data_IF_257370144922
#
_entry.id   IF_257370144922
#
_cell.length_a   1.000
_cell.length_b   1.000
_cell.length_c   1.000
_cell.angle_alpha   90.00
_cell.angle_beta   90.00
_cell.angle_gamma   90.00
#
_symmetry.space_group_name_H-M   'P 1'
#
loop_
_entity.id
_entity.type
_entity.pdbx_description
1 polymer ?
#
# COMPACT_ATOMS: atom_id res chain seq x y z
N UNK A 1 -6.55 -7.35 2.91
CA UNK A 1 -5.99 -7.74 1.58
C UNK A 1 -6.41 -6.76 1.35
N UNK A 2 -5.10 -5.70 0.29
CA UNK A 2 -5.32 -4.60 -0.52
C UNK A 2 -5.46 -4.70 -1.85
N UNK A 3 -5.89 -4.11 -2.99
CA UNK A 3 -5.81 -3.93 -3.98
C UNK A 3 -4.93 -2.96 -4.21
N UNK A 4 -4.01 -3.28 -5.13
CA UNK A 4 -2.44 -2.55 -5.21
C UNK A 4 -2.80 -2.29 -6.71
N UNK A 5 -3.69 -0.95 -7.49
CA UNK A 5 -3.32 -0.70 -9.03
C UNK A 5 -2.21 0.46 -8.96
N UNK A 6 -1.46 0.32 -9.97
CA UNK A 6 -0.44 0.88 -10.30
C UNK A 6 -0.18 1.48 -11.75
N UNK A 7 0.36 2.84 -12.47
CA UNK A 7 0.39 3.06 -13.33
C UNK A 7 2.03 3.92 -13.26
N UNK A 8 2.66 3.90 -14.01
CA UNK A 8 4.23 4.02 -14.16
C UNK A 8 4.41 5.27 -15.35
N UNK A 9 4.97 6.29 -15.18
CA UNK A 9 5.15 7.21 -16.34
C UNK A 9 5.44 6.71 -17.60
N UNK A 10 6.05 5.26 -17.53
CA UNK A 10 6.27 4.82 -18.92
C UNK A 10 4.86 4.26 -19.80
N UNK A 11 3.50 4.44 -19.66
CA UNK A 11 2.32 3.80 -19.54
C UNK A 11 2.56 2.38 -19.00
N UNK A 12 3.09 1.70 -18.67
CA UNK A 12 2.71 0.56 -18.21
C UNK A 12 2.23 0.65 -16.67
N UNK A 13 0.69 -0.43 -16.34
CA UNK A 13 -0.20 -0.42 -15.80
C UNK A 13 -0.60 -1.59 -15.32
N UNK A 14 -0.60 -2.25 -14.14
CA UNK A 14 -1.52 -3.46 -13.21
C UNK A 14 -2.11 -3.18 -12.14
N UNK A 15 -2.55 -4.52 -11.64
CA UNK A 15 -2.83 -4.52 -10.48
C UNK A 15 -2.35 -6.05 -9.07
N UNK A 16 -1.95 -5.35 -8.41
CA UNK A 16 -1.43 -6.57 -7.22
C UNK A 16 -2.27 -6.79 -6.30
N UNK A 17 -2.67 -7.95 -5.72
CA UNK A 17 -3.38 -8.21 -4.75
C UNK A 17 -2.16 -8.34 -3.49
N UNK A 18 -2.02 -7.72 -2.39
CA UNK A 18 -1.17 -7.55 -1.23
C UNK A 18 -2.32 -8.43 0.20
N UNK A 19 -1.82 -9.71 0.75
CA UNK A 19 -2.38 -10.30 1.83
C UNK A 19 -2.07 -9.37 3.21
N UNK A 20 -2.85 -10.15 3.87
CA UNK A 20 -2.33 -9.48 5.17
C UNK A 20 -0.93 -9.71 6.00
N UNK A 21 -0.46 -8.76 6.41
CA UNK A 21 1.01 -9.45 6.66
C UNK A 21 2.28 -9.80 5.26
N UNK A 22 1.50 -9.47 4.31
CA UNK A 22 2.67 -8.98 3.35
C UNK A 22 3.11 -7.43 3.05
N UNK A 23 3.35 -7.39 1.69
CA UNK A 23 4.61 -5.92 1.53
C UNK A 23 4.64 -6.29 -0.34
N UNK A 24 3.32 -5.16 -0.78
CA UNK A 24 3.88 -4.38 -2.19
C UNK A 24 4.53 -3.33 -2.06
N UNK A 25 6.23 -3.68 -3.16
CA UNK A 25 7.18 -2.80 -3.42
C UNK A 25 7.34 -2.36 -4.49
N UNK A 26 7.87 -1.25 -4.53
CA UNK A 26 7.95 -0.31 -6.30
C UNK A 26 9.51 -0.41 -5.84
N UNK A 27 10.52 -0.34 -7.03
CA UNK A 27 11.74 0.16 -6.64
C UNK A 27 12.73 -0.64 -8.28
N UNK A 28 13.68 -0.29 -7.95
CA UNK A 28 14.84 -1.34 -8.92
C UNK A 28 15.11 -2.21 -8.19
N UNK A 29 15.31 -3.65 -8.92
CA UNK A 29 15.83 -4.92 -7.99
C UNK A 29 17.20 -4.55 -7.38
N UNK A 30 17.19 -5.68 -6.21
CA UNK A 30 18.42 -5.87 -4.94
C UNK A 30 18.74 -7.02 -5.26
N UNK A 31 18.11 -7.88 -5.75
CA UNK A 31 18.94 -9.45 -6.75
C UNK A 31 18.87 -10.30 -5.28
N UNK A 32 18.41 -10.17 -4.49
CA UNK A 32 17.89 -10.67 -3.52
C UNK A 32 16.70 -10.98 -3.36
N UNK A 33 15.76 -9.45 -3.30
CA UNK A 33 14.08 -9.48 -3.73
C UNK A 33 13.78 -8.67 -5.01
N UNK A 34 12.88 -9.38 -5.79
CA UNK A 34 12.26 -8.34 -6.75
C UNK A 34 11.06 -7.46 -6.02
N UNK A 35 10.91 -6.54 -6.42
CA UNK A 35 10.10 -5.48 -6.09
C UNK A 35 8.86 -6.31 -7.31
N UNK A 36 7.51 -5.94 -6.79
CA UNK A 36 6.21 -6.23 -7.25
C UNK A 36 6.10 -5.46 -8.96
N UNK A 37 6.56 -4.34 -9.07
CA UNK A 37 6.98 -3.57 -9.90
C UNK A 37 8.61 -3.03 -10.03
N UNK A 38 9.16 -3.58 -10.80
CA UNK A 38 10.60 -3.10 -11.04
C UNK A 38 10.43 -1.98 -12.07
N UNK A 39 11.51 -0.87 -11.88
CA UNK A 39 11.64 -0.07 -12.92
C UNK A 39 13.76 -0.19 -12.85
N UNK A 40 13.98 0.31 -14.24
CA UNK A 40 15.29 -0.13 -14.62
C UNK A 40 15.93 1.97 -15.01
N UNK A 41 15.78 2.49 -13.63
CA UNK A 41 15.99 3.72 -13.48
C UNK A 41 16.91 3.51 -12.24
N UNK A 42 18.24 4.50 -12.22
CA UNK A 42 19.50 4.17 -11.32
C UNK A 42 19.07 5.76 -10.18
N UNK A 43 17.76 6.24 -10.86
CA UNK A 43 17.60 7.45 -9.84
C UNK A 43 16.56 6.72 -8.66
N UNK A 44 16.07 5.90 -8.79
CA UNK A 44 15.45 5.27 -7.95
C UNK A 44 15.94 4.27 -7.28
N UNK A 45 15.72 4.24 -5.93
CA UNK A 45 16.55 3.06 -4.80
C UNK A 45 15.57 1.73 -5.15
N UNK A 46 16.64 0.57 -4.20
CA UNK A 46 15.58 -0.42 -4.16
C UNK A 46 14.87 -0.24 -2.97
N UNK A 47 13.33 -0.82 -3.74
CA UNK A 47 12.15 -0.30 -2.57
C UNK A 47 12.19 0.86 -2.59
N UNK A 48 12.13 2.06 -3.40
CA UNK A 48 11.64 3.17 -3.03
C UNK A 48 9.92 3.21 -2.22
N UNK A 49 9.38 2.40 -2.41
CA UNK A 49 8.09 2.86 -2.01
C UNK A 49 7.77 1.20 -1.47
N UNK A 50 7.37 1.59 -0.52
CA UNK A 50 6.49 0.30 -0.24
C UNK A 50 5.40 0.07 0.81
N UNK A 51 4.33 -0.71 0.22
CA UNK A 51 3.07 -0.40 0.97
C UNK A 51 2.74 -1.84 1.80
N UNK A 52 2.38 -1.74 2.99
CA UNK A 52 1.74 -3.21 3.87
C UNK A 52 0.54 -3.30 4.09
N UNK A 53 -0.12 -4.50 3.80
CA UNK A 53 -1.37 -4.63 4.23
C UNK A 53 -1.33 -4.59 5.52
N UNK A 54 -1.52 -3.62 6.65
CA UNK A 54 -1.87 -3.76 8.22
C UNK A 54 -2.35 -3.06 9.12
N UNK A 55 -3.76 -3.60 8.14
CA UNK A 55 -4.88 -2.63 8.16
C UNK A 55 -5.07 -1.32 7.47
N UNK A 56 -5.39 -0.08 8.26
CA UNK A 56 -5.47 1.13 7.42
C UNK A 56 -3.76 1.00 6.76
N UNK A 57 -3.49 0.50 5.82
CA UNK A 57 -2.48 0.05 5.42
C UNK A 57 -1.63 1.68 5.49
N UNK A 58 -0.27 1.49 5.88
CA UNK A 58 0.73 2.32 5.79
C UNK A 58 1.36 2.12 4.66
N UNK A 59 1.57 3.34 4.01
CA UNK A 59 2.52 3.33 3.01
C UNK A 59 3.87 3.86 3.10
N UNK A 60 5.29 3.16 2.82
CA UNK A 60 6.47 4.08 3.63
C UNK A 60 7.16 4.18 2.67
N UNK A 61 7.51 5.80 2.84
CA UNK A 61 8.79 5.78 2.00
C UNK A 61 9.72 5.76 2.31
N UNK A 62 10.90 5.02 1.48
CA UNK A 62 12.02 4.81 2.28
C UNK A 62 13.36 5.62 1.84
N UNK A 63 12.61 6.59 0.78
CA UNK A 63 13.57 8.08 0.26
C UNK A 63 14.19 7.24 -0.97
N UNK A 64 14.89 8.29 -1.64
CA UNK A 64 15.80 8.21 -2.56
C UNK A 64 17.34 8.93 -2.51
N UNK A 65 18.36 8.06 -2.64
CA UNK A 65 19.71 8.51 -2.50
C UNK A 65 20.15 9.25 -3.69
N UNK A 66 20.53 10.77 -3.33
CA UNK A 66 20.98 11.87 -4.34
C UNK A 66 20.11 12.63 -5.20
N UNK A 67 18.90 12.62 -5.11
CA UNK A 67 17.63 13.33 -5.95
C UNK A 67 16.86 13.19 -4.92
N UNK A 68 15.95 14.66 -5.36
CA UNK A 68 14.76 15.22 -4.60
C UNK A 68 13.73 14.83 -5.12
N UNK A 69 13.30 13.40 -4.42
CA UNK A 69 12.19 12.39 -4.61
C UNK A 69 11.39 12.92 -3.54
N UNK A 70 9.87 13.37 -4.20
CA UNK A 70 9.17 13.26 -3.24
C UNK A 70 7.63 12.73 -3.78
N UNK A 71 6.92 12.19 -2.47
CA UNK A 71 5.92 11.11 -2.63
C UNK A 71 4.70 12.08 -1.58
N UNK A 72 3.67 12.04 -2.39
CA UNK A 72 2.20 12.34 -2.12
C UNK A 72 1.24 11.50 -2.07
N UNK A 73 0.40 11.38 -0.78
CA UNK A 73 -0.30 11.29 -0.32
C UNK A 73 -1.53 12.15 -0.97
N UNK A 74 -2.16 11.39 -2.07
CA UNK A 74 -3.59 12.09 -2.74
C UNK A 74 -4.37 11.90 -2.22
N UNK A 75 -5.45 12.78 -1.62
CA UNK A 75 -6.95 12.94 -0.84
C UNK A 75 -8.00 12.72 -2.21
N UNK A 76 -8.79 12.70 -2.09
CA UNK A 76 -10.11 12.40 -3.00
C UNK A 76 -10.39 13.92 -3.36
N UNK A 77 -10.12 15.14 -2.47
CA UNK A 77 -10.39 16.24 -2.17
C UNK A 77 -9.56 16.93 -3.46
N UNK A 78 -8.38 16.47 -3.80
CA UNK A 78 -7.33 16.89 -4.39
C UNK A 78 -6.14 17.29 -3.27
N UNK A 79 -6.25 17.50 -2.20
CA UNK A 79 -5.26 17.97 -1.45
C UNK A 79 -4.35 16.41 -1.53
N UNK A 80 -2.71 17.27 -1.50
CA UNK A 80 -1.32 15.95 -1.07
C UNK A 80 -1.13 16.53 0.42
N UNK A 81 -0.89 15.40 0.37
CA UNK A 81 0.14 15.45 2.20
C UNK A 81 1.73 14.74 1.68
N UNK A 82 2.47 15.48 1.73
CA UNK A 82 3.89 14.75 1.34
C UNK A 82 4.61 14.21 2.35
N UNK A 83 5.19 13.21 2.03
CA UNK A 83 5.82 12.21 2.81
C UNK A 83 7.13 12.70 2.91
N UNK A 84 8.00 12.97 4.31
CA UNK A 84 9.15 13.00 4.00
C UNK A 84 10.09 11.24 4.22
N UNK A 85 11.11 11.84 3.76
CA UNK A 85 12.43 10.25 3.89
C UNK A 85 12.05 9.76 4.63
N UNK A 86 11.90 8.58 4.64
CA UNK A 86 12.22 7.53 5.88
C UNK A 86 10.72 7.69 7.08
N UNK A 87 9.89 8.09 6.11
CA UNK A 87 8.32 8.53 7.37
C UNK A 87 7.78 7.16 6.68
N UNK A 88 6.37 7.11 7.14
CA UNK A 88 5.25 6.66 6.76
C UNK A 88 3.73 7.20 6.54
N UNK A 89 3.08 7.38 5.25
CA UNK A 89 1.88 7.78 5.45
C UNK A 89 0.95 6.83 6.00
N UNK A 90 -0.35 7.01 5.73
CA UNK A 90 -1.92 5.71 6.43
C UNK A 90 -2.60 6.36 5.18
N UNK A 91 -2.76 5.38 4.50
CA UNK A 91 -3.86 4.95 3.39
C UNK A 91 -4.89 5.31 4.10
N UNK A 92 -6.25 6.21 3.91
CA UNK A 92 -7.44 5.99 4.40
C UNK A 92 -8.68 6.37 3.34
N UNK A 93 -9.95 6.15 3.65
CA UNK A 93 -11.25 5.98 2.72
C UNK A 93 -11.41 7.07 2.02
N UNK A 94 -10.86 8.51 2.46
CA UNK A 94 -10.41 9.14 1.28
C UNK A 94 -8.93 10.00 1.14
N UNK A 95 -7.94 9.27 1.66
CA UNK A 95 -6.34 9.45 0.62
C UNK A 95 -5.91 8.00 0.41
N UNK A 96 -5.90 7.28 -0.92
CA UNK A 96 -5.87 6.13 -1.27
C UNK A 96 -4.72 6.24 -2.38
N UNK A 97 -4.87 7.50 -2.84
CA UNK A 97 -3.73 7.39 -4.10
C UNK A 97 -2.59 7.76 -3.61
N UNK A 98 -1.52 7.45 -4.12
CA UNK A 98 0.17 7.77 -3.97
C UNK A 98 0.82 8.31 -5.26
N UNK A 99 1.01 9.53 -5.03
CA UNK A 99 2.22 9.64 -6.61
C UNK A 99 3.68 10.19 -6.20
N UNK A 100 4.81 9.48 -6.64
CA UNK A 100 5.79 9.64 -6.58
C UNK A 100 7.03 10.57 -8.21
N UNK A 101 7.30 11.63 -7.25
CA UNK A 101 8.33 12.30 -8.24
C UNK A 101 9.74 11.91 -8.06
N UNK A 102 10.52 12.57 -9.51
CA UNK A 102 12.01 12.40 -9.25
C UNK A 102 12.22 14.08 -9.63
N UNK A 103 12.50 14.80 -8.80
CA UNK A 103 12.38 16.45 -9.32
C UNK A 103 10.82 16.97 -9.60
N UNK A 104 10.69 17.39 -11.00
CA UNK A 104 9.55 17.40 -11.59
C UNK A 104 8.85 16.23 -11.85
N UNK A 105 9.73 15.38 -12.37
CA UNK A 105 9.06 13.95 -13.38
C UNK A 105 7.95 13.65 -12.41
N UNK A 106 6.91 13.05 -13.12
CA UNK A 106 6.00 12.07 -12.18
C UNK A 106 6.71 10.72 -12.64
N UNK A 107 6.41 9.49 -11.50
CA UNK A 107 7.49 8.19 -11.83
C UNK A 107 6.22 7.52 -11.93
N UNK A 108 5.67 7.41 -11.06
CA UNK A 108 4.49 5.79 -10.21
C UNK A 108 3.22 7.31 -9.67
N UNK A 109 2.19 6.53 -10.38
CA UNK A 109 0.55 6.75 -9.64
C UNK A 109 0.62 4.91 -9.09
N UNK A 110 0.34 5.29 -7.73
CA UNK A 110 -0.46 4.25 -6.90
C UNK A 110 -1.64 4.19 -6.47
N UNK A 111 -2.89 3.34 -6.91
CA UNK A 111 -3.77 4.21 -5.96
C UNK A 111 -4.85 2.30 -5.54
N UNK A 112 -5.19 2.24 -4.15
CA UNK A 112 -5.35 1.24 -3.08
C UNK A 112 -6.96 1.42 -2.85
N UNK A 113 -7.31 0.08 -2.66
CA UNK A 113 -8.56 -0.11 -2.47
C UNK A 113 -8.33 -1.12 -1.41
N UNK A 114 -9.15 -0.88 -0.59
CA UNK A 114 -9.38 -1.67 0.89
C UNK A 114 -10.24 -2.85 0.20
N UNK A 115 -10.25 -4.06 -0.25
CA UNK A 115 -11.28 -5.17 -0.21
C UNK A 115 -11.85 -4.97 1.12
N UNK A 116 -13.11 -5.68 1.08
CA UNK A 116 -14.36 -5.28 2.14
C UNK A 116 -13.68 -6.31 3.13
N UNK A 117 -12.90 -5.60 4.53
CA UNK A 117 -12.50 -6.36 5.38
C UNK A 117 -13.80 -5.98 5.85
N UNK A 118 -15.03 -7.18 6.47
CA UNK A 118 -16.11 -7.23 7.30
C UNK A 118 -15.54 -6.25 8.68
N UNK A 119 -16.04 -5.16 9.06
CA UNK A 119 -16.12 -3.92 9.96
C UNK A 119 -15.65 -4.83 11.11
N UNK A 120 -14.61 -4.55 11.90
CA UNK A 120 -14.28 -5.23 13.43
C UNK A 120 -15.22 -5.46 14.33
N UNK A 121 -16.18 -4.84 13.98
CA UNK A 121 -17.52 -4.95 14.73
C UNK A 121 -17.98 -6.38 13.93
N UNK A 122 -18.29 -6.64 13.08
CA UNK A 122 -18.35 -7.96 12.12
C UNK A 122 -17.82 -9.06 12.59
N UNK A 123 -16.68 -8.92 12.78
CA UNK A 123 -15.96 -10.13 13.41
C UNK A 123 -15.89 -10.60 14.25
N UNK A 124 -16.30 -9.22 15.42
CA UNK A 124 -16.90 -9.94 16.93
C UNK A 124 -17.87 -10.55 17.25
N UNK A 125 -18.68 -10.01 16.40
CA UNK A 125 -20.74 -10.85 16.36
C UNK A 125 -20.24 -12.19 16.03
N UNK A 126 -19.66 -12.37 14.68
CA UNK A 126 -19.26 -13.99 14.46
C UNK A 126 -18.13 -14.77 15.11
N UNK A 127 -17.55 -14.04 16.37
CA UNK A 127 -16.96 -14.96 16.72
C UNK A 127 -17.83 -15.33 18.09
N UNK A 128 -18.88 -14.36 18.57
CA UNK A 128 -19.71 -14.60 19.34
C UNK A 128 -21.04 -15.49 19.34
N UNK A 129 -21.32 -15.33 17.98
CA UNK A 129 -22.09 -16.57 16.95
C UNK A 129 -21.68 -17.73 16.95
N UNK A 130 -20.43 -18.37 16.87
CA UNK A 130 -19.82 -19.40 16.46
C UNK A 130 -18.97 -19.67 18.15
N UNK A 131 -19.10 -19.07 19.01
CA UNK A 131 -19.04 -19.55 20.50
C UNK A 131 -20.01 -20.16 20.79
N UNK A 132 -21.30 -19.17 21.01
CA UNK A 132 -22.76 -19.48 21.75
C UNK A 132 -23.09 -21.16 20.54
N UNK A 133 -23.20 -20.79 19.29
CA UNK A 133 -23.08 -22.40 18.61
C UNK A 133 -22.17 -23.58 19.36
N UNK A 134 -21.30 -23.31 19.55
CA UNK A 134 -20.11 -24.69 20.16
C UNK A 134 -20.80 -25.06 21.50
N UNK A 135 -21.41 -23.77 22.46
CA UNK A 135 -21.75 -24.41 23.79
C UNK A 135 -23.10 -25.33 23.82
N UNK A 136 -24.16 -24.81 22.73
CA UNK A 136 -25.31 -25.52 22.56
C UNK A 136 -25.34 -27.19 21.93
N UNK A 137 -24.11 -27.44 21.48
CA UNK A 137 -23.77 -28.74 20.75
C UNK A 137 -23.25 -29.69 21.75
N UNK A 138 -22.75 -29.09 23.14
CA UNK A 138 -22.27 -30.08 23.77
C UNK A 138 -22.79 -30.26 25.03
N UNK A 139 -24.21 -29.83 24.56
CA UNK A 139 -25.27 -30.15 26.25
C UNK A 139 -26.38 -31.08 25.35
N UNK A 140 -26.15 -31.73 24.54
CA UNK A 140 -27.28 -32.88 24.00
C UNK A 140 -26.88 -33.97 23.93
#
# INVERSE_FOLDING_TARGET
MLIVKYQLASGASGEDVVVTGDKWVFGRPDGDESPHVSVDDRRVSRGALVIRDSGPGPVVFRGQRGEAARVGLVSTDGSTAWLTEGTAGHFTATARRVEMYLGDEHVVTIEVDFAERGSVVERQQQLDEVSASQAESQEA
#
